data_IF_892407036892
#
_entry.id   IF_892407036892
#
_cell.length_a   1.000
_cell.length_b   1.000
_cell.length_c   1.000
_cell.angle_alpha   90.00
_cell.angle_beta   90.00
_cell.angle_gamma   90.00
#
_symmetry.space_group_name_H-M   'P 1'
#
loop_
_entity.id
_entity.type
_entity.pdbx_description
1 polymer ?
#
# COMPACT_ATOMS: atom_id res chain seq x y z
N UNK A 1 13.99 24.40 -22.28
CA UNK A 1 13.26 25.47 -21.39
C UNK A 1 11.67 24.36 -21.19
N UNK A 2 12.05 23.88 -20.12
CA UNK A 2 10.69 22.79 -19.51
C UNK A 2 10.22 23.69 -19.12
N UNK A 3 8.31 24.20 -19.37
CA UNK A 3 7.80 25.11 -18.97
C UNK A 3 7.39 24.59 -17.35
N UNK A 4 6.96 25.88 -16.70
CA UNK A 4 6.36 25.70 -15.66
C UNK A 4 5.11 24.78 -15.17
N UNK A 5 4.83 24.32 -16.24
CA UNK A 5 3.48 23.34 -16.24
C UNK A 5 3.78 22.31 -16.22
N UNK A 6 4.80 21.27 -16.99
CA UNK A 6 5.56 20.07 -16.56
C UNK A 6 5.51 20.08 -14.78
N UNK A 7 6.21 20.60 -14.31
CA UNK A 7 6.69 20.73 -12.83
C UNK A 7 5.42 20.93 -11.82
N UNK A 8 4.25 21.90 -12.55
CA UNK A 8 2.81 21.58 -11.52
C UNK A 8 1.63 20.55 -12.06
N UNK A 9 2.11 19.64 -12.99
CA UNK A 9 1.68 18.28 -13.13
C UNK A 9 1.99 17.33 -12.04
N UNK A 10 3.77 17.08 -12.48
CA UNK A 10 4.24 16.32 -11.54
C UNK A 10 4.14 16.85 -9.78
N UNK A 11 3.91 17.94 -9.94
CA UNK A 11 3.63 18.48 -8.58
C UNK A 11 1.84 17.93 -7.67
N UNK A 12 1.47 17.83 -8.68
CA UNK A 12 -0.16 17.52 -8.60
C UNK A 12 -0.75 16.59 -8.59
N UNK A 13 0.21 15.43 -8.49
CA UNK A 13 0.20 13.65 -8.18
C UNK A 13 1.01 14.38 -6.62
N UNK A 14 0.17 14.95 -5.72
CA UNK A 14 0.17 14.76 -4.30
C UNK A 14 -0.01 12.34 -4.05
N UNK A 15 1.45 12.17 -3.88
CA UNK A 15 1.03 10.86 -3.51
C UNK A 15 0.17 10.51 -2.63
N UNK A 16 -0.88 9.65 -2.74
CA UNK A 16 -2.09 9.53 -2.06
C UNK A 16 -1.20 8.89 -0.60
N UNK A 17 -1.75 9.17 0.88
CA UNK A 17 -0.64 8.78 1.86
C UNK A 17 -1.92 8.34 2.48
N UNK A 18 -1.38 6.45 3.01
CA UNK A 18 -2.31 6.12 3.80
C UNK A 18 -2.41 6.84 5.27
N UNK A 19 -1.04 8.03 5.41
CA UNK A 19 -1.83 8.55 6.44
C UNK A 19 -2.93 9.50 6.82
N UNK A 20 -3.37 9.83 5.92
CA UNK A 20 -4.28 10.39 5.51
C UNK A 20 -5.57 9.93 5.55
N UNK A 21 -5.49 8.42 5.58
CA UNK A 21 -6.60 7.30 5.81
C UNK A 21 -6.72 6.77 7.62
N UNK A 22 -5.32 6.75 7.99
CA UNK A 22 -5.51 6.11 9.28
C UNK A 22 -5.30 6.71 10.29
N UNK A 23 -4.57 8.06 10.01
CA UNK A 23 -4.05 9.09 11.03
C UNK A 23 -2.34 8.78 11.33
N UNK A 24 -2.23 10.04 12.31
CA UNK A 24 -0.67 9.84 12.50
C UNK A 24 -0.37 9.24 12.73
N UNK A 25 -0.52 8.80 14.06
CA UNK A 25 -0.04 7.68 15.31
C UNK A 25 0.06 6.72 14.89
N UNK A 26 -0.89 5.68 14.08
CA UNK A 26 -0.82 4.81 13.25
C UNK A 26 0.31 4.67 11.97
N UNK A 27 0.15 5.70 11.50
CA UNK A 27 0.99 5.46 10.32
C UNK A 27 2.72 5.56 10.45
N UNK A 28 2.94 6.52 11.61
CA UNK A 28 3.85 6.28 11.88
C UNK A 28 4.98 5.02 12.73
N UNK A 29 3.47 4.32 13.69
CA UNK A 29 3.91 3.42 13.81
C UNK A 29 4.25 2.02 12.74
N UNK A 30 3.56 2.18 11.71
CA UNK A 30 3.41 1.68 10.62
C UNK A 30 5.37 1.47 10.23
N UNK A 31 5.52 2.97 9.63
CA UNK A 31 6.72 3.28 9.34
C UNK A 31 8.20 2.53 10.04
N UNK A 32 7.91 3.10 11.83
CA UNK A 32 8.83 2.48 12.25
C UNK A 32 9.13 0.93 12.34
N UNK A 33 7.65 0.20 12.23
CA UNK A 33 8.07 -1.15 12.09
C UNK A 33 8.65 -1.89 10.61
N UNK A 34 8.45 -1.62 9.78
CA UNK A 34 8.91 -1.32 8.45
C UNK A 34 10.59 -1.11 8.48
N UNK A 35 10.65 -0.19 8.64
CA UNK A 35 11.80 0.37 9.06
C UNK A 35 12.90 -0.74 9.96
N UNK A 36 12.32 -1.54 10.77
CA UNK A 36 12.79 -2.54 11.66
C UNK A 36 12.92 -3.92 11.36
N UNK A 37 11.88 -4.43 11.06
CA UNK A 37 11.52 -5.62 9.85
C UNK A 37 11.82 -5.94 8.88
N UNK A 38 11.74 -4.61 7.69
CA UNK A 38 11.76 -5.53 6.55
C UNK A 38 12.95 -5.63 6.07
N UNK A 39 14.41 -4.99 6.86
CA UNK A 39 15.68 -5.39 6.24
C UNK A 39 16.47 -6.80 6.15
N UNK A 40 15.74 -8.08 6.93
CA UNK A 40 15.97 -9.22 7.34
C UNK A 40 14.89 -9.87 7.16
N UNK A 41 13.74 -9.66 7.54
CA UNK A 41 12.36 -10.33 7.24
C UNK A 41 12.49 -10.89 6.22
N UNK A 42 11.83 -12.54 6.31
CA UNK A 42 10.97 -12.88 5.16
C UNK A 42 9.70 -12.28 4.37
N UNK A 43 9.75 -12.50 3.18
CA UNK A 43 8.65 -12.08 2.08
C UNK A 43 7.64 -11.97 2.38
N UNK A 44 7.62 -13.30 2.35
CA UNK A 44 5.95 -14.02 2.77
C UNK A 44 5.64 -13.70 4.24
N UNK A 45 6.43 -13.40 4.78
CA UNK A 45 5.80 -13.01 6.33
C UNK A 45 5.32 -11.50 6.36
N UNK A 46 6.33 -10.65 6.13
CA UNK A 46 5.82 -9.34 5.96
C UNK A 46 4.93 -8.90 4.91
N UNK A 47 4.78 -9.66 3.78
CA UNK A 47 3.71 -9.04 2.94
C UNK A 47 2.18 -9.88 3.64
N UNK A 48 2.16 -10.53 4.30
CA UNK A 48 0.64 -11.20 5.45
C UNK A 48 0.67 -9.55 6.40
N UNK A 49 2.05 -8.98 7.22
CA UNK A 49 1.54 -7.72 7.43
C UNK A 49 1.53 -6.40 6.99
N UNK A 50 1.64 -6.65 5.66
CA UNK A 50 1.56 -5.02 4.88
C UNK A 50 -0.01 -5.82 4.73
N UNK A 51 -0.36 -6.42 4.08
CA UNK A 51 -1.92 -6.78 3.63
C UNK A 51 -2.35 -6.65 4.52
N UNK A 52 -2.01 -7.19 6.51
CA UNK A 52 -2.93 -6.47 7.08
C UNK A 52 -2.86 -5.12 7.27
N UNK A 53 -2.33 -4.62 7.20
CA UNK A 53 -1.90 -3.25 7.26
C UNK A 53 -2.83 -2.16 6.57
N UNK A 54 -2.96 -2.61 5.42
CA UNK A 54 -4.01 -2.31 3.62
C UNK A 54 -5.50 -2.63 4.56
N UNK A 55 -5.80 -3.96 4.27
CA UNK A 55 -6.54 -4.31 5.57
C UNK A 55 -7.64 -3.55 6.45
N UNK A 56 -6.36 -3.02 7.23
CA UNK A 56 -6.85 -2.18 8.14
C UNK A 56 -7.09 -0.50 7.63
N UNK A 57 -6.78 0.15 7.13
CA UNK A 57 -6.74 0.86 6.21
C UNK A 57 -8.11 1.08 5.42
N UNK A 58 -8.43 0.16 4.72
CA UNK A 58 -9.85 -0.27 4.06
C UNK A 58 -10.82 -0.22 4.94
N UNK A 59 -11.16 -0.77 6.18
CA UNK A 59 -11.52 -0.80 7.31
C UNK A 59 -11.87 0.80 8.10
N UNK A 60 -10.76 1.67 7.67
CA UNK A 60 -10.92 2.95 8.34
C UNK A 60 -11.48 3.81 6.91
N UNK A 61 -11.26 3.58 6.30
CA UNK A 61 -11.87 3.73 4.57
C UNK A 61 -13.75 4.00 4.85
N UNK A 62 -13.54 2.89 5.13
CA UNK A 62 -15.46 2.60 5.40
C UNK A 62 -15.95 3.11 6.37
N UNK A 63 -15.32 3.52 7.79
CA UNK A 63 -15.55 4.18 9.03
C UNK A 63 -16.03 5.52 8.57
N UNK A 64 -15.11 6.34 7.84
CA UNK A 64 -14.93 7.55 7.03
C UNK A 64 -16.39 8.17 6.33
N UNK A 65 -16.63 6.73 5.41
CA UNK A 65 -17.89 7.00 4.15
C UNK A 65 -18.99 7.94 4.75
N UNK A 66 -19.10 8.60 5.45
CA UNK A 66 -20.58 9.53 5.79
C UNK A 66 -20.22 10.85 5.57
N UNK A 67 -18.76 10.77 4.67
CA UNK A 67 -18.73 11.96 4.33
C UNK A 67 -18.83 11.94 2.45
N UNK A 68 -19.00 12.78 1.68
CA UNK A 68 -18.83 12.66 0.52
C UNK A 68 -17.09 12.51 -0.14
N UNK A 69 -17.32 10.89 -0.43
CA UNK A 69 -15.65 11.01 -1.03
C UNK A 69 -15.30 11.47 -2.30
N UNK A 70 -14.99 11.73 -2.38
CA UNK A 70 -14.06 12.29 -3.76
C UNK A 70 -13.50 10.76 -4.49
N UNK A 71 -13.93 10.90 -5.74
CA UNK A 71 -14.47 9.44 -6.76
C UNK A 71 -12.91 9.46 -7.07
N UNK A 72 -11.97 9.68 -6.19
CA UNK A 72 -9.98 9.45 -6.54
C UNK A 72 -9.32 9.74 -5.41
N UNK A 73 -10.44 9.39 -3.78
CA UNK A 73 -9.59 9.83 -3.05
C UNK A 73 -8.96 8.44 -2.62
N UNK A 74 -7.46 8.20 -1.78
CA UNK A 74 -7.27 7.18 -1.37
C UNK A 74 -8.13 6.18 -0.63
N UNK A 75 -8.95 6.53 0.39
CA UNK A 75 -9.96 5.90 0.94
C UNK A 75 -11.38 5.12 -0.42
N UNK A 76 -11.71 5.79 -1.20
CA UNK A 76 -12.00 5.25 -2.35
C UNK A 76 -11.53 3.74 -3.02
N UNK A 77 -10.31 4.18 -3.89
CA UNK A 77 -9.27 3.31 -4.16
C UNK A 77 -8.87 1.54 -3.28
N UNK A 78 -9.03 2.11 -2.09
CA UNK A 78 -8.86 1.11 -1.07
C UNK A 78 -10.04 0.15 -0.76
N UNK A 79 -11.52 0.57 -0.99
CA UNK A 79 -12.44 0.36 -0.93
C UNK A 79 -12.87 -0.36 -2.23
N UNK A 80 -12.62 0.15 -3.88
CA UNK A 80 -12.08 -0.86 -4.58
C UNK A 80 -11.36 -2.02 -4.70
N UNK A 81 -10.52 -1.57 -4.40
CA UNK A 81 -9.16 -2.71 -4.04
C UNK A 81 -9.78 -4.05 -3.14
N UNK A 82 -10.63 -3.38 -2.28
CA UNK A 82 -10.91 -4.53 -1.52
C UNK A 82 -12.15 -6.03 -2.41
N UNK A 83 -12.76 -5.53 -3.03
CA UNK A 83 -13.83 -5.25 -4.47
C UNK A 83 -12.94 -6.82 -5.48
N UNK A 84 -11.73 -6.24 -5.93
CA UNK A 84 -11.47 -6.75 -6.69
C UNK A 84 -10.22 -7.96 -6.53
N UNK A 85 -10.31 -9.14 -7.46
CA UNK A 85 -9.70 -10.23 -7.38
C UNK A 85 -7.97 -10.34 -8.06
N UNK A 86 -7.65 -9.70 -9.08
CA UNK A 86 -6.68 -9.04 -9.25
C UNK A 86 -5.42 -8.81 -8.97
N UNK A 87 -4.39 -8.76 -8.56
CA UNK A 87 -3.15 -8.48 -7.82
C UNK A 87 -2.95 -6.76 -8.55
N UNK A 88 -2.96 -7.20 -10.22
CA UNK A 88 -2.88 -6.55 -10.65
C UNK A 88 -3.51 -4.77 -10.68
N UNK A 89 -5.21 -5.37 -10.59
CA UNK A 89 -5.91 -4.60 -10.59
C UNK A 89 -6.04 -3.35 -9.11
N UNK A 90 -5.30 -3.98 -8.05
CA UNK A 90 -5.08 -3.75 -6.44
C UNK A 90 -3.82 -2.61 -7.08
N UNK A 91 -2.93 -3.32 -7.85
CA UNK A 91 -1.92 -2.67 -8.17
C UNK A 91 -1.81 -1.01 -8.67
N UNK A 92 -2.96 -1.11 -9.44
CA UNK A 92 -3.64 -0.09 -9.75
C UNK A 92 -3.90 1.39 -9.28
N UNK A 93 -4.83 0.31 -7.95
CA UNK A 93 -5.55 1.59 -7.40
C UNK A 93 -4.68 1.93 -6.15
N UNK A 94 -3.71 1.11 -5.60
CA UNK A 94 -3.35 1.73 -4.55
C UNK A 94 -1.51 1.54 -4.37
N UNK A 95 -0.70 0.84 -5.73
CA UNK A 95 0.19 0.96 -5.50
C UNK A 95 1.38 2.47 -5.02
N UNK A 96 0.83 3.38 -5.57
CA UNK A 96 1.57 4.76 -5.13
C UNK A 96 1.61 5.25 -3.79
N UNK A 97 0.41 4.57 -3.13
CA UNK A 97 0.61 4.73 -1.69
C UNK A 97 1.12 4.08 -0.94
N UNK A 98 1.57 2.68 -1.87
CA UNK A 98 2.30 1.53 -0.80
C UNK A 98 3.50 1.63 -0.95
N UNK A 99 3.67 2.75 -2.18
CA UNK A 99 5.47 2.64 -2.51
C UNK A 99 5.79 3.84 -1.41
N UNK A 100 4.74 4.94 -1.07
CA UNK A 100 5.09 5.97 -0.50
C UNK A 100 5.59 5.37 1.18
N UNK A 101 4.92 4.60 1.57
CA UNK A 101 5.32 4.14 2.86
C UNK A 101 6.42 3.28 2.75
N UNK A 102 6.94 2.50 1.95
CA UNK A 102 8.34 1.99 1.86
C UNK A 102 9.37 3.18 2.08
N UNK A 103 9.05 4.05 0.84
CA UNK A 103 9.71 5.20 0.86
C UNK A 103 10.22 6.23 1.91
N UNK A 104 8.94 6.54 3.48
CA UNK A 104 9.24 6.59 4.80
C UNK A 104 10.05 5.98 5.29
N UNK A 105 9.67 4.85 5.33
CA UNK A 105 10.15 3.74 6.12
C UNK A 105 11.71 3.93 5.86
N UNK A 106 11.90 4.36 5.04
CA UNK A 106 13.52 3.97 4.25
C UNK A 106 13.78 2.32 3.24
N UNK A 107 12.66 1.75 3.30
CA UNK A 107 13.73 0.19 2.82
C UNK A 107 12.83 0.04 1.76
N UNK A 108 13.60 -1.05 0.97
CA UNK A 108 13.39 -1.59 -0.17
C UNK A 108 12.10 -2.56 0.06
N UNK A 109 11.21 -2.68 -1.07
CA UNK A 109 10.33 -3.84 -1.20
C UNK A 109 10.83 -4.54 -2.21
N UNK A 110 11.43 -4.27 -3.39
CA UNK A 110 12.11 -4.81 -4.17
C UNK A 110 13.24 -5.71 -3.86
N UNK A 111 13.34 -6.87 -4.12
CA UNK A 111 14.42 -7.84 -3.34
C UNK A 111 14.87 -9.14 -4.85
N UNK A 112 16.03 -9.47 -4.57
CA UNK A 112 16.81 -10.51 -5.23
C UNK A 112 16.70 -11.79 -4.42
N UNK A 113 16.83 -13.06 -4.70
CA UNK A 113 16.72 -14.14 -4.21
C UNK A 113 18.74 -14.80 -4.57
N UNK A 114 19.24 -16.04 -3.83
CA UNK A 114 20.33 -16.63 -3.91
C UNK A 114 20.83 -16.64 -5.48
N UNK A 115 19.21 -16.85 -6.35
CA UNK A 115 19.55 -17.49 -7.43
C UNK A 115 19.56 -16.48 -8.96
N UNK A 116 19.22 -15.60 -8.44
CA UNK A 116 18.67 -13.80 -9.35
C UNK A 116 17.64 -13.87 -9.78
N UNK A 117 16.71 -14.33 -9.02
CA UNK A 117 14.99 -14.09 -9.04
C UNK A 117 14.82 -12.93 -8.77
N UNK A 118 13.81 -12.18 -9.36
CA UNK A 118 13.06 -10.85 -8.56
C UNK A 118 12.00 -11.16 -8.14
N UNK A 119 11.79 -10.30 -6.82
CA UNK A 119 10.46 -10.61 -6.23
C UNK A 119 10.24 -9.28 -5.63
N UNK A 120 8.90 -8.82 -4.85
CA UNK A 120 8.95 -7.53 -4.64
C UNK A 120 8.33 -7.91 -3.43
N UNK A 121 8.28 -7.32 -2.58
CA UNK A 121 7.14 -7.15 -1.37
C UNK A 121 6.07 -6.66 -1.26
N UNK A 122 5.63 -5.79 -2.01
CA UNK A 122 4.67 -4.79 -2.74
C UNK A 122 3.61 -6.38 -3.36
N UNK A 123 4.52 -6.37 -4.24
CA UNK A 123 3.27 -7.05 -5.38
C UNK A 123 2.87 -8.76 -4.39
N UNK A 124 3.99 -9.19 -3.73
CA UNK A 124 3.43 -10.69 -2.74
C UNK A 124 2.06 -10.08 -1.57
N UNK A 125 2.32 -8.68 -1.25
CA UNK A 125 1.60 -8.46 -0.16
C UNK A 125 -0.27 -7.97 -0.74
N UNK A 126 -0.43 -7.57 -2.25
CA UNK A 126 -1.43 -7.47 -3.01
C UNK A 126 -1.98 -8.68 -3.31
N UNK A 127 -1.35 -9.91 -2.94
CA UNK A 127 -1.78 -11.57 -3.18
C UNK A 127 -2.32 -11.78 -2.10
N UNK A 128 -1.67 -11.31 -0.60
CA UNK A 128 -2.23 -12.02 0.44
C UNK A 128 -3.38 -10.56 1.21
N UNK A 129 -3.95 -9.92 0.49
CA UNK A 129 -4.49 -8.74 0.39
C UNK A 129 -5.94 -9.12 0.00
N UNK A 130 -5.91 -9.46 -1.37
CA UNK A 130 -6.72 -10.24 -1.72
C UNK A 130 -7.33 -11.38 -1.69
N UNK A 131 -6.71 -12.25 -1.29
CA UNK A 131 -6.63 -13.57 -0.40
C UNK A 131 -7.14 -13.52 0.93
N UNK A 132 -7.05 -12.41 1.75
CA UNK A 132 -6.95 -12.36 3.29
C UNK A 132 -8.25 -12.89 3.91
N UNK A 133 -8.88 -13.31 3.30
CA UNK A 133 -10.31 -14.35 3.67
C UNK A 133 -10.12 -15.39 2.71
N UNK A 134 -9.58 -15.59 1.74
CA UNK A 134 -9.58 -17.07 1.13
C UNK A 134 -8.98 -18.16 2.07
N UNK A 135 -9.27 -18.46 3.67
CA UNK A 135 -8.53 -19.08 4.40
C UNK A 135 -8.75 -20.52 4.10
N UNK A 136 -8.28 -21.61 4.20
CA UNK A 136 -8.53 -22.81 3.65
C UNK A 136 -9.07 -24.07 4.79
N UNK A 137 -9.30 -23.23 6.05
CA UNK A 137 -9.72 -23.60 7.23
C UNK A 137 -11.15 -23.22 7.35
N UNK A 138 -11.41 -22.37 6.62
CA UNK A 138 -13.14 -22.73 6.95
C UNK A 138 -13.47 -23.74 5.43
#
# INVERSE_FOLDING_TARGET
>A
MTTKKQAKAVAKERSRSLRDVVGTDTYEAWVRMLRKLVPDGRTHRLAVMVAGMLQYAAAMATADGEREEEKHSLASSLLEATEVSDPSEVEDLIHDAVVQLFKDAKVRFERTNARGDKYSLAEDSYEEFIHWFDMPWE
#
